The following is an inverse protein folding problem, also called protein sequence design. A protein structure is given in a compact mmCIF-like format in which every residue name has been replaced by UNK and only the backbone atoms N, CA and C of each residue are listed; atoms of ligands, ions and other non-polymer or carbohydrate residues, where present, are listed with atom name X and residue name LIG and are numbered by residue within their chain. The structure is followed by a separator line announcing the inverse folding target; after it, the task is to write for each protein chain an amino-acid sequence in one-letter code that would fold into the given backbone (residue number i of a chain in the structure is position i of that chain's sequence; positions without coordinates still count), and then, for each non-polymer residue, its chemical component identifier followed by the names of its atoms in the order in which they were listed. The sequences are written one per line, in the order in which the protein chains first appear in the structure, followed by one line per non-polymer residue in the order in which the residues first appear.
data_IF_901223919012
#
_entry.id   IF_901223919012
#
_cell.length_a   1.000
_cell.length_b   1.000
_cell.length_c   1.000
_cell.angle_alpha   90.00
_cell.angle_beta   90.00
_cell.angle_gamma   90.00
#
_symmetry.space_group_name_H-M   'P 1'
#
loop_
_entity.id
_entity.type
_entity.pdbx_description
1 polymer ?
#
# COMPACT_ATOMS: atom_id res chain seq x y z
N UNK A 1 -22.40 0.42 -6.23
CA UNK A 1 -20.61 -0.10 -5.51
C UNK A 1 -20.64 -1.54 -5.17
N UNK A 2 -21.70 -1.63 -4.23
CA UNK A 2 -21.41 -3.67 -4.05
C UNK A 2 -21.42 -4.44 -4.64
N UNK A 3 -22.60 -4.63 -5.08
CA UNK A 3 -22.75 -5.23 -6.98
C UNK A 3 -21.31 -5.18 -7.85
N UNK A 4 -20.78 -4.35 -7.84
CA UNK A 4 -19.70 -3.92 -8.90
C UNK A 4 -18.43 -4.49 -8.83
N UNK A 5 -18.06 -4.57 -7.19
CA UNK A 5 -16.93 -5.32 -6.61
C UNK A 5 -17.49 -7.09 -6.67
N UNK A 6 -18.68 -7.17 -6.83
CA UNK A 6 -18.99 -9.05 -6.56
C UNK A 6 -19.26 -9.07 -7.93
N UNK A 7 -18.89 -8.49 -8.95
CA UNK A 7 -19.59 -9.06 -10.33
C UNK A 7 -17.94 -9.13 -10.97
N UNK A 8 -16.85 -8.62 -10.40
CA UNK A 8 -15.64 -8.73 -10.36
C UNK A 8 -14.90 -10.32 -9.79
N UNK A 9 -15.72 -10.91 -8.99
CA UNK A 9 -15.23 -11.84 -8.29
C UNK A 9 -14.83 -11.14 -7.20
N UNK A 10 -14.40 -10.14 -6.42
CA UNK A 10 -13.89 -9.18 -5.62
C UNK A 10 -14.50 -9.66 -4.38
N UNK A 11 -14.01 -9.34 -3.32
CA UNK A 11 -14.84 -9.74 -2.02
C UNK A 11 -14.59 -8.50 -0.87
N UNK A 12 -15.35 -7.88 -0.61
CA UNK A 12 -14.81 -6.69 0.67
C UNK A 12 -14.88 -7.35 1.98
N UNK A 13 -13.84 -6.62 2.40
CA UNK A 13 -13.49 -7.44 4.25
C UNK A 13 -13.46 -6.07 4.91
N UNK A 14 -13.84 -6.67 6.19
CA UNK A 14 -14.66 -5.28 7.26
C UNK A 14 -12.87 -5.11 7.76
N UNK A 15 -12.94 -3.65 7.45
CA UNK A 15 -12.21 -2.78 8.46
C UNK A 15 -12.73 -1.70 9.40
N UNK A 16 -12.29 -1.72 10.52
CA UNK A 16 -13.44 -1.11 11.83
C UNK A 16 -12.64 0.13 11.61
N UNK A 17 -13.32 1.15 11.66
CA UNK A 17 -13.29 2.95 11.82
C UNK A 17 -11.74 2.81 12.78
N UNK A 18 -10.74 3.19 12.22
CA UNK A 18 -9.43 3.81 13.22
C UNK A 18 -8.85 2.25 13.90
N UNK A 19 -8.78 1.51 12.77
CA UNK A 19 -7.78 0.37 12.85
C UNK A 19 -6.72 0.62 11.77
N UNK A 20 -5.77 1.28 11.83
CA UNK A 20 -4.38 1.66 10.74
C UNK A 20 -3.70 0.24 11.04
N UNK A 21 -3.39 -0.66 12.30
CA UNK A 21 -3.03 -1.78 12.16
C UNK A 21 -3.44 -2.79 12.01
N UNK A 22 -4.90 -2.36 10.98
CA UNK A 22 -5.31 -3.66 10.35
C UNK A 22 -5.03 -2.92 8.51
N UNK A 23 -4.75 -2.07 8.32
CA UNK A 23 -4.64 -2.04 6.79
C UNK A 23 -3.08 -2.04 6.23
N UNK A 24 -2.72 -3.34 5.28
CA UNK A 24 -1.36 -3.07 4.93
C UNK A 24 -0.67 -2.11 4.32
N UNK A 25 -1.70 -1.17 3.47
CA UNK A 25 -1.12 -0.06 2.85
C UNK A 25 -0.50 1.18 3.23
N UNK A 26 -0.89 1.07 4.92
CA UNK A 26 -0.24 2.10 5.92
C UNK A 26 1.39 2.13 6.17
N UNK A 27 1.73 0.57 6.32
CA UNK A 27 3.09 0.26 6.20
C UNK A 27 4.00 0.23 4.94
N UNK A 28 3.36 0.09 4.02
CA UNK A 28 3.79 0.32 2.53
C UNK A 28 4.04 1.84 2.10
N UNK A 29 2.83 2.52 2.75
CA UNK A 29 2.81 3.90 2.37
C UNK A 29 4.07 5.18 3.55
N UNK A 30 4.31 4.51 4.69
CA UNK A 30 5.21 4.49 5.59
C UNK A 30 6.59 4.76 4.82
N UNK A 31 7.00 3.26 4.38
CA UNK A 31 8.30 3.26 3.26
C UNK A 31 8.46 4.54 2.08
N UNK A 32 7.40 4.24 1.85
CA UNK A 32 6.85 5.33 0.23
C UNK A 32 7.05 6.80 0.74
N UNK A 33 6.50 7.51 1.41
CA UNK A 33 6.99 8.67 2.67
C UNK A 33 8.31 8.84 2.78
N UNK A 34 9.03 8.09 3.62
CA UNK A 34 10.32 8.00 3.81
C UNK A 34 11.29 7.82 2.68
N UNK A 35 11.27 7.23 1.80
CA UNK A 35 11.81 7.51 0.60
C UNK A 35 11.57 8.85 -0.26
N UNK A 36 10.59 9.50 -0.36
CA UNK A 36 10.17 10.61 -0.96
C UNK A 36 10.41 11.61 -0.41
N UNK A 37 10.60 11.75 0.92
CA UNK A 37 11.36 12.43 1.92
C UNK A 37 12.87 12.53 1.77
N UNK A 38 13.76 11.77 1.56
CA UNK A 38 14.84 11.46 1.14
C UNK A 38 15.10 12.15 -0.40
N UNK A 39 14.15 11.98 -1.47
CA UNK A 39 14.72 12.83 -2.62
C UNK A 39 14.07 14.08 -2.47
N UNK A 40 13.25 14.91 -2.12
CA UNK A 40 13.17 16.02 -1.87
C UNK A 40 12.59 16.73 -3.51
N UNK A 41 11.59 15.79 -4.18
CA UNK A 41 11.32 16.42 -5.29
C UNK A 41 10.69 18.03 -5.12
N UNK A 42 10.93 18.89 -6.17
CA UNK A 42 10.24 19.98 -5.91
C UNK A 42 9.04 20.45 -6.90
N UNK A 43 8.90 19.40 -7.77
CA UNK A 43 7.75 19.71 -8.84
C UNK A 43 6.80 18.35 -8.47
N UNK A 44 6.16 18.32 -9.16
CA UNK A 44 4.58 17.30 -9.33
C UNK A 44 5.01 16.44 -10.12
N UNK A 45 5.63 16.96 -11.37
CA UNK A 45 5.78 15.89 -12.61
C UNK A 45 7.44 15.34 -11.97
N UNK A 46 8.42 16.23 -11.20
CA UNK A 46 9.12 15.39 -10.72
C UNK A 46 9.16 14.36 -9.48
N UNK A 47 7.91 14.63 -9.03
CA UNK A 47 7.43 13.61 -7.91
C UNK A 47 6.60 12.30 -8.40
N UNK A 48 6.15 12.44 -9.30
CA UNK A 48 5.46 11.19 -10.48
C UNK A 48 6.59 10.39 -10.78
N UNK A 49 7.75 11.00 -11.58
CA UNK A 49 8.69 10.11 -11.75
C UNK A 49 9.52 9.58 -10.94
N UNK A 50 9.82 10.25 -9.66
CA UNK A 50 10.16 9.41 -8.44
C UNK A 50 9.33 8.46 -8.34
N UNK A 51 8.24 8.38 -7.76
CA UNK A 51 7.18 7.52 -7.20
C UNK A 51 7.69 6.55 -8.77
N UNK A 52 7.16 6.56 -9.76
CA UNK A 52 7.30 5.39 -10.43
C UNK A 52 8.66 4.38 -10.35
N UNK A 53 9.76 5.23 -10.09
CA UNK A 53 11.05 4.11 -9.92
C UNK A 53 10.74 3.87 -8.39
N UNK A 54 10.19 4.11 -7.41
CA UNK A 54 10.32 3.66 -6.08
C UNK A 54 9.12 2.74 -5.90
N UNK A 55 8.52 2.36 -6.78
CA UNK A 55 7.35 1.33 -6.66
C UNK A 55 8.33 0.14 -7.04
N UNK A 56 9.30 0.19 -7.64
CA UNK A 56 10.56 -1.20 -7.96
C UNK A 56 11.02 -1.55 -6.92
N UNK A 57 10.96 -0.51 -5.39
CA UNK A 57 11.49 -1.18 -4.46
C UNK A 57 10.80 -1.81 -3.22
N UNK A 58 9.64 -2.00 -3.49
CA UNK A 58 8.62 -2.70 -3.00
C UNK A 58 8.19 -4.40 -3.38
N UNK A 59 9.50 -5.21 -2.88
CA UNK A 59 9.44 -6.78 -3.56
C UNK A 59 7.93 -7.31 -2.81
N UNK A 60 7.69 -8.82 -3.81
CA UNK A 60 6.70 -9.29 -3.37
C UNK A 60 7.07 -9.89 -2.24
N UNK A 61 8.42 -9.97 -1.90
CA UNK A 61 8.29 -10.23 -0.23
C UNK A 61 7.80 -9.46 0.67
N UNK A 62 8.46 -8.25 0.29
CA UNK A 62 8.64 -7.35 1.63
C UNK A 62 6.40 -7.06 1.41
N UNK A 63 6.01 -6.83 0.16
CA UNK A 63 4.63 -6.79 0.83
C UNK A 63 3.84 -7.81 1.05
N UNK A 64 4.44 -9.01 1.26
CA UNK A 64 3.30 -10.04 1.83
C UNK A 64 3.68 -10.48 3.20
N UNK A 65 5.04 -9.72 3.71
CA UNK A 65 5.11 -9.35 5.22
C UNK A 65 4.09 -7.89 5.69
N UNK A 66 3.57 -7.29 5.10
CA UNK A 66 2.92 -5.57 5.59
C UNK A 66 1.40 -7.06 5.72
N UNK A 67 1.36 -7.93 4.35
CA UNK A 67 -0.07 -8.17 4.88
C UNK A 67 0.03 -9.34 5.97
N UNK A 68 1.09 -9.93 6.48
CA UNK A 68 1.22 -11.18 7.54
C UNK A 68 1.36 -10.17 8.67
N UNK A 69 2.07 -8.89 8.50
CA UNK A 69 1.73 -7.51 10.28
C UNK A 69 0.84 -7.43 10.10
N UNK A 70 -0.40 -7.56 9.59
CA UNK A 70 -2.02 -6.95 9.59
C UNK A 70 -2.65 -8.36 10.03
N UNK A 71 -2.34 -9.47 10.02
CA UNK A 71 -2.81 -10.55 10.57
C UNK A 71 -3.63 -11.59 9.17
N UNK A 72 -3.36 -10.81 7.77
CA UNK A 72 -3.32 -11.35 6.39
C UNK A 72 -2.45 -12.41 6.03
N UNK A 73 -1.40 -12.86 6.88
CA UNK A 73 -0.78 -14.03 6.58
C UNK A 73 -1.07 -15.45 5.93
N UNK A 74 -0.80 -15.65 4.92
CA UNK A 74 -1.28 -17.56 4.93
C UNK A 74 -1.64 -17.94 6.76
N UNK A 75 -2.58 -18.92 6.21
CA UNK A 75 -2.72 -20.04 7.25
C UNK A 75 -1.08 -20.94 7.76
#
# INVERSE_FOLDING_TARGET
VREMIAAVGARLLFLPPDSPDRNPIEMAFAKLEALLRKVAARTVDGLWSVIGKLVDCFTPQECSNCFAACGYGPD
#
